data_IF_761278370686
#
_entry.id   IF_761278370686
#
_cell.length_a   1.000
_cell.length_b   1.000
_cell.length_c   1.000
_cell.angle_alpha   90.00
_cell.angle_beta   90.00
_cell.angle_gamma   90.00
#
_symmetry.space_group_name_H-M   'P 1'
#
loop_
_entity.id
_entity.type
_entity.pdbx_description
1 polymer ?
#
# COMPACT_ATOMS: atom_id res chain seq x y z
N UNK A 1 -34.17 -9.24 -45.92
CA UNK A 1 -34.77 -9.38 -44.49
C UNK A 1 -33.35 -8.44 -43.93
N UNK A 2 -33.53 -7.63 -43.24
CA UNK A 2 -32.51 -6.67 -42.53
C UNK A 2 -31.72 -7.81 -41.74
N UNK A 3 -30.39 -8.44 -41.62
CA UNK A 3 -29.81 -8.99 -40.37
C UNK A 3 -29.36 -7.98 -39.34
N UNK A 4 -30.59 -8.15 -38.70
CA UNK A 4 -29.73 -7.59 -37.27
C UNK A 4 -28.06 -6.89 -36.85
N UNK A 5 -27.76 -5.78 -36.72
CA UNK A 5 -26.52 -5.58 -36.47
C UNK A 5 -25.98 -6.77 -35.21
N UNK A 6 -24.46 -7.58 -34.89
CA UNK A 6 -24.54 -7.68 -34.01
C UNK A 6 -24.24 -7.12 -32.92
N UNK A 7 -25.17 -7.03 -32.04
CA UNK A 7 -24.67 -6.64 -30.77
C UNK A 7 -23.32 -6.07 -30.07
N UNK A 8 -22.40 -7.71 -30.79
CA UNK A 8 -21.29 -7.29 -30.15
C UNK A 8 -19.88 -6.90 -31.36
N UNK A 9 -20.89 -6.33 -32.69
CA UNK A 9 -20.00 -5.88 -33.51
C UNK A 9 -19.59 -4.37 -32.95
N UNK A 10 -19.71 -3.83 -31.88
CA UNK A 10 -19.62 -2.44 -31.72
C UNK A 10 -19.44 -2.43 -30.14
N UNK A 11 -18.32 -1.59 -28.92
CA UNK A 11 -18.11 -1.26 -27.99
C UNK A 11 -19.45 -0.05 -27.81
N UNK A 12 -20.21 -0.09 -27.10
CA UNK A 12 -20.84 0.62 -26.50
C UNK A 12 -20.59 0.63 -25.09
N UNK A 13 -20.28 1.86 -24.56
CA UNK A 13 -20.10 2.83 -23.35
C UNK A 13 -21.03 3.41 -22.76
N UNK A 14 -22.27 3.00 -22.02
CA UNK A 14 -23.46 4.02 -21.76
C UNK A 14 -22.70 5.10 -21.13
N UNK A 15 -23.04 6.05 -20.97
CA UNK A 15 -23.16 7.33 -20.31
C UNK A 15 -23.33 7.16 -18.49
N UNK A 16 -22.20 7.53 -17.85
CA UNK A 16 -22.14 7.39 -16.60
C UNK A 16 -20.94 6.00 -16.45
N UNK A 17 -20.48 5.14 -17.30
CA UNK A 17 -19.72 4.07 -16.89
C UNK A 17 -18.51 4.74 -16.41
N UNK A 18 -18.45 4.58 -15.13
CA UNK A 18 -16.96 4.30 -14.31
C UNK A 18 -16.48 3.17 -14.05
N UNK A 19 -14.70 2.67 -14.57
CA UNK A 19 -14.00 2.20 -13.75
C UNK A 19 -13.50 2.18 -12.97
N UNK A 20 -13.56 1.32 -11.70
CA UNK A 20 -12.59 1.79 -10.17
C UNK A 20 -11.83 0.39 -10.46
N UNK A 21 -10.70 1.54 -8.92
CA UNK A 21 -9.12 0.41 -8.61
C UNK A 21 -9.67 -0.57 -7.57
N UNK A 22 -10.11 -1.80 -7.84
CA UNK A 22 -10.41 -2.57 -6.89
C UNK A 22 -9.64 -3.01 -5.98
N UNK A 23 -8.21 -3.29 -6.55
CA UNK A 23 -7.27 -3.86 -5.47
C UNK A 23 -5.72 -2.92 -5.63
N UNK A 24 -4.88 -3.24 -4.35
CA UNK A 24 -3.98 -3.25 -4.17
C UNK A 24 -2.96 -4.08 -4.79
N UNK A 25 -2.27 -3.91 -5.99
CA UNK A 25 -1.24 -4.44 -6.39
C UNK A 25 -0.11 -4.02 -6.30
N UNK A 26 0.97 -5.19 -5.98
CA UNK A 26 2.51 -5.19 -5.88
C UNK A 26 3.31 -6.35 -6.10
N UNK A 27 4.17 -6.22 -6.72
CA UNK A 27 5.20 -7.80 -7.06
C UNK A 27 5.68 -7.89 -5.38
N UNK A 28 6.07 -6.80 -4.42
CA UNK A 28 6.47 -7.10 -3.23
C UNK A 28 5.42 -7.93 -2.55
N UNK A 29 6.21 -8.00 -0.99
CA UNK A 29 5.09 -8.45 -0.07
C UNK A 29 4.44 -7.29 0.34
N UNK A 30 3.14 -7.84 1.02
CA UNK A 30 2.11 -7.15 1.44
C UNK A 30 2.13 -7.16 3.04
N UNK A 31 2.43 -6.52 4.13
CA UNK A 31 2.45 -6.17 6.10
C UNK A 31 1.34 -5.32 5.78
N UNK A 32 0.14 -5.87 6.39
CA UNK A 32 -0.87 -5.17 7.34
C UNK A 32 -0.56 -4.74 8.50
N UNK A 33 -0.40 -3.53 9.45
CA UNK A 33 -0.79 -4.29 10.94
C UNK A 33 -1.71 -3.94 11.16
N UNK A 34 -1.88 -5.01 12.57
CA UNK A 34 -3.26 -5.42 12.98
C UNK A 34 -4.38 -3.73 13.15
N UNK A 35 -5.80 -4.01 13.29
CA UNK A 35 -6.65 -3.03 13.55
C UNK A 35 -6.71 -2.23 12.57
N UNK A 36 -6.36 -2.60 11.15
CA UNK A 36 -6.14 -1.87 10.13
C UNK A 36 -7.75 -2.23 9.12
N UNK A 37 -8.10 -1.45 7.97
CA UNK A 37 -8.84 -1.65 7.25
C UNK A 37 -8.98 -1.22 5.73
N UNK A 38 -8.65 -2.27 4.95
CA UNK A 38 -8.33 -2.45 3.69
C UNK A 38 -9.68 -2.23 2.73
N UNK A 39 -10.15 -0.97 2.16
CA UNK A 39 -11.54 -1.49 1.51
C UNK A 39 -10.98 -2.13 0.16
N UNK A 40 -9.97 -1.98 -0.46
CA UNK A 40 -9.79 -3.04 -1.91
C UNK A 40 -9.80 -4.42 -1.14
N UNK A 41 -9.33 -5.28 -2.10
CA UNK A 41 -8.55 -6.38 -2.48
C UNK A 41 -7.32 -6.26 -2.62
N UNK A 42 -6.12 -7.13 -2.23
CA UNK A 42 -4.65 -7.07 -2.11
C UNK A 42 -4.19 -8.33 -2.87
N UNK A 43 -3.34 -7.87 -4.01
CA UNK A 43 -2.68 -8.58 -4.58
C UNK A 43 -0.95 -8.56 -4.30
N UNK A 44 -0.27 -9.47 -3.77
CA UNK A 44 1.01 -9.66 -3.80
C UNK A 44 1.62 -10.52 -3.79
N UNK A 45 2.85 -10.72 -3.60
CA UNK A 45 3.75 -12.04 -3.39
C UNK A 45 3.48 -12.77 -2.41
N UNK A 46 3.82 -11.92 -1.11
CA UNK A 46 3.13 -12.76 0.22
C UNK A 46 2.16 -11.47 0.93
N UNK A 47 1.17 -12.30 1.83
CA UNK A 47 0.41 -11.42 2.42
C UNK A 47 0.64 -11.80 3.59
N UNK A 48 0.62 -10.46 4.56
CA UNK A 48 0.60 -10.80 5.80
C UNK A 48 -0.29 -10.03 7.03
N UNK A 49 -0.74 -10.42 7.75
CA UNK A 49 -2.57 -9.50 8.31
C UNK A 49 -1.86 -9.37 9.77
N UNK A 50 -2.12 -8.41 10.29
CA UNK A 50 -1.92 -8.68 12.00
C UNK A 50 -3.23 -8.81 12.31
N UNK A 51 -3.55 -8.96 13.96
CA UNK A 51 -4.86 -9.17 14.33
C UNK A 51 -5.64 -8.60 13.69
N UNK A 52 -6.87 -8.60 13.85
CA UNK A 52 -7.88 -7.57 13.29
C UNK A 52 -7.94 -6.92 12.36
N UNK A 53 -7.71 -7.57 11.37
CA UNK A 53 -7.50 -6.44 10.14
C UNK A 53 -8.77 -6.71 9.37
N UNK A 54 -9.57 -5.79 8.31
CA UNK A 54 -10.27 -5.99 7.52
C UNK A 54 -10.53 -5.71 6.18
N UNK A 55 -10.18 -6.66 5.51
CA UNK A 55 -10.34 -6.46 3.74
C UNK A 55 -11.71 -6.30 3.14
N UNK A 56 -11.55 -5.37 2.62
CA UNK A 56 -12.79 -5.25 1.74
C UNK A 56 -13.29 -6.05 0.54
N UNK A 57 -12.14 -6.81 -0.25
CA UNK A 57 -12.02 -7.43 -1.62
C UNK A 57 -11.14 -8.56 -1.00
N UNK A 58 -10.90 -9.37 -2.19
CA UNK A 58 -10.54 -10.22 -2.48
C UNK A 58 -8.96 -10.46 -1.93
N UNK A 59 -7.89 -11.53 -1.33
CA UNK A 59 -6.68 -11.45 -1.09
C UNK A 59 -6.04 -12.64 -2.24
N UNK A 60 -5.00 -12.31 -2.67
CA UNK A 60 -4.69 -12.96 -3.86
C UNK A 60 -2.52 -12.86 -3.41
N UNK A 61 -2.28 -13.95 -2.74
CA UNK A 61 -0.98 -14.22 -2.74
C UNK A 61 -0.45 -15.16 -3.46
N UNK A 62 0.44 -14.71 -3.97
CA UNK A 62 1.54 -15.90 -5.05
C UNK A 62 2.25 -16.55 -4.62
N UNK A 63 2.69 -16.91 -3.10
CA UNK A 63 3.77 -17.01 -2.08
C UNK A 63 3.17 -17.49 -1.06
N UNK A 64 3.02 -17.06 0.04
CA UNK A 64 2.55 -17.69 1.63
C UNK A 64 1.11 -16.27 2.28
N UNK A 65 0.43 -16.63 2.39
CA UNK A 65 -0.66 -16.02 3.19
C UNK A 65 -0.82 -15.94 4.70
N UNK A 66 -0.42 -15.12 5.41
CA UNK A 66 -0.70 -15.55 7.00
C UNK A 66 -2.07 -14.27 7.76
N UNK A 67 -2.82 -14.41 8.18
CA UNK A 67 -3.73 -14.29 8.46
C UNK A 67 -4.02 -14.35 10.11
N UNK A 68 -3.73 -13.15 11.02
CA UNK A 68 -3.69 -13.42 12.48
C UNK A 68 -5.13 -13.59 12.76
N UNK A 69 -5.41 -13.57 14.32
CA UNK A 69 -6.54 -13.26 14.82
C UNK A 69 -7.57 -12.45 14.63
N UNK A 70 -8.82 -12.71 14.19
CA UNK A 70 -9.67 -12.05 14.35
C UNK A 70 -9.74 -11.29 13.09
N UNK A 71 -8.89 -11.26 12.07
CA UNK A 71 -8.86 -11.28 10.41
C UNK A 71 -10.14 -11.36 9.90
N UNK A 72 -10.70 -10.49 9.20
CA UNK A 72 -11.86 -10.42 8.37
C UNK A 72 -11.92 -10.22 6.64
N UNK A 73 -12.12 -11.00 5.71
CA UNK A 73 -11.95 -11.15 4.51
C UNK A 73 -13.34 -10.84 3.78
N UNK A 74 -13.69 -10.31 3.03
CA UNK A 74 -14.78 -10.00 2.40
C UNK A 74 -15.24 -10.99 1.18
N UNK A 75 -13.71 -10.82 0.74
CA UNK A 75 -13.64 -12.04 -0.96
C UNK A 75 -13.29 -13.35 -0.01
N UNK A 76 -12.43 -13.67 -1.42
CA UNK A 76 -12.01 -15.02 -1.40
C UNK A 76 -10.02 -14.78 -1.28
N UNK A 77 -9.97 -15.79 -0.46
CA UNK A 77 -8.49 -16.13 -0.35
C UNK A 77 -7.95 -16.80 -0.83
N UNK A 78 -6.78 -16.34 -2.33
CA UNK A 78 -6.37 -17.31 -3.11
C UNK A 78 -4.44 -17.60 -2.76
N UNK A 79 -4.04 -18.53 -2.71
CA UNK A 79 -2.98 -18.55 -2.13
C UNK A 79 -1.92 -19.71 -2.88
N UNK A 80 -0.71 -19.13 -3.50
CA UNK A 80 -0.10 -19.92 -4.44
C UNK A 80 0.72 -20.77 -3.55
N UNK A 81 0.89 -20.58 -2.41
CA UNK A 81 2.00 -21.33 -1.45
C UNK A 81 0.91 -22.10 -0.12
N UNK A 82 1.61 -21.19 1.18
CA UNK A 82 1.22 -22.27 2.59
C UNK A 82 0.15 -21.18 2.89
N UNK A 83 -0.49 -21.33 3.33
CA UNK A 83 -1.98 -20.56 3.93
C UNK A 83 -2.01 -20.89 5.62
N UNK A 84 -1.76 -19.49 6.58
CA UNK A 84 -1.72 -19.57 7.96
C UNK A 84 -2.85 -19.16 8.57
N UNK A 85 -4.31 -19.69 8.94
CA UNK A 85 -5.02 -18.87 9.48
C UNK A 85 -5.07 -18.75 10.67
N UNK A 86 -5.61 -18.20 11.78
CA UNK A 86 -4.94 -17.42 13.13
C UNK A 86 -6.61 -18.16 13.65
N UNK A 87 -6.79 -17.98 14.85
CA UNK A 87 -8.32 -18.21 15.37
C UNK A 87 -9.56 -17.18 15.00
N UNK A 88 -10.81 -17.45 15.13
CA UNK A 88 -11.44 -16.70 14.42
C UNK A 88 -11.60 -15.72 13.45
N UNK A 89 -10.68 -15.99 12.25
CA UNK A 89 -10.61 -15.61 10.78
C UNK A 89 -11.52 -15.83 9.98
N UNK A 90 -12.67 -14.73 9.76
CA UNK A 90 -13.76 -14.82 8.50
C UNK A 90 -13.29 -14.52 7.41
N UNK A 91 -13.94 -15.39 6.49
CA UNK A 91 -13.24 -15.09 5.16
C UNK A 91 -14.67 -15.45 4.54
N UNK A 92 -15.57 -14.16 3.71
CA UNK A 92 -16.67 -14.63 3.23
C UNK A 92 -16.78 -15.07 1.66
N UNK A 93 -15.73 -15.20 1.01
CA UNK A 93 -15.74 -15.82 -0.30
C UNK A 93 -15.16 -17.52 0.36
N UNK A 94 -14.49 -18.19 -0.88
CA UNK A 94 -13.27 -19.13 -0.71
C UNK A 94 -12.37 -19.06 -0.33
N UNK A 95 -11.44 -20.09 0.01
CA UNK A 95 -10.19 -20.01 0.28
C UNK A 95 -9.87 -21.20 -0.42
N UNK A 96 -8.63 -20.76 -1.21
CA UNK A 96 -7.91 -22.09 -1.99
C UNK A 96 -6.51 -21.74 -1.95
N UNK A 97 -5.97 -22.84 -1.37
CA UNK A 97 -4.39 -22.83 -1.51
C UNK A 97 -3.96 -24.22 -1.74
N UNK A 98 -2.61 -23.47 -2.80
CA UNK A 98 -1.80 -24.92 -3.16
C UNK A 98 -1.29 -25.29 -2.85
N UNK A 99 -0.79 -25.26 -1.25
CA UNK A 99 0.47 -25.74 -0.47
C UNK A 99 -0.10 -26.47 0.37
N UNK A 100 0.24 -26.11 1.74
CA UNK A 100 -0.43 -26.70 3.37
C UNK A 100 -0.69 -25.55 3.86
N UNK A 101 -2.25 -26.29 4.87
CA UNK A 101 -2.97 -25.00 5.34
C UNK A 101 -2.74 -25.22 6.96
N UNK A 102 -2.64 -24.27 7.35
CA UNK A 102 -2.40 -24.21 8.91
C UNK A 102 -3.62 -23.06 9.46
N UNK A 103 -4.57 -23.91 10.28
CA UNK A 103 -5.95 -23.27 10.49
C UNK A 103 -6.01 -23.58 12.43
N UNK A 104 -6.20 -22.27 12.69
CA UNK A 104 -6.60 -21.69 14.18
C UNK A 104 -8.21 -22.24 14.66
N UNK A 105 -8.37 -22.11 15.69
CA UNK A 105 -9.88 -22.08 16.34
C UNK A 105 -10.88 -21.32 15.88
N UNK A 106 -12.34 -21.65 15.56
CA UNK A 106 -13.45 -21.01 15.54
C UNK A 106 -13.15 -20.16 14.09
N UNK A 107 -12.22 -20.99 13.06
CA UNK A 107 -12.14 -20.18 11.62
C UNK A 107 -13.72 -20.71 10.48
N UNK A 108 -14.32 -19.15 9.92
CA UNK A 108 -15.09 -19.40 9.30
C UNK A 108 -14.84 -19.01 7.94
N UNK A 109 -15.62 -20.04 6.95
CA UNK A 109 -15.15 -19.66 5.39
C UNK A 109 -16.14 -19.49 5.03
N UNK A 110 -16.99 -18.92 4.44
CA UNK A 110 -18.76 -19.06 4.11
C UNK A 110 -18.66 -20.07 2.53
N UNK A 111 -18.18 -19.71 1.94
CA UNK A 111 -17.98 -20.71 0.71
C UNK A 111 -16.75 -21.84 0.70
N UNK A 112 -17.13 -22.29 1.82
CA UNK A 112 -15.84 -23.31 1.82
C UNK A 112 -14.23 -23.09 1.45
N UNK A 113 -13.03 -24.34 1.52
CA UNK A 113 -11.99 -24.44 1.52
C UNK A 113 -11.74 -25.24 0.29
N UNK A 114 -10.09 -25.26 -0.09
CA UNK A 114 -9.16 -26.13 -1.12
C UNK A 114 -8.22 -26.27 -0.85
N UNK A 115 -7.55 -27.47 -0.17
CA UNK A 115 -5.98 -27.16 -0.17
C UNK A 115 -5.32 -28.34 -0.87
N UNK A 116 -4.65 -28.52 -1.46
CA UNK A 116 -3.87 -29.41 -2.03
C UNK A 116 -2.81 -30.03 -1.44
N UNK A 117 -2.23 -29.11 -0.20
CA UNK A 117 -1.01 -29.80 0.46
C UNK A 117 -1.96 -30.48 1.96
N UNK A 118 -1.02 -30.21 3.05
CA UNK A 118 -1.43 -30.79 4.67
C UNK A 118 -2.62 -29.74 5.30
N UNK A 119 -3.48 -30.13 5.87
CA UNK A 119 -4.34 -30.09 6.90
C UNK A 119 -4.02 -29.83 8.03
N UNK A 120 -3.53 -28.93 8.91
CA UNK A 120 -3.40 -29.21 10.14
C UNK A 120 -4.23 -27.70 10.82
N UNK A 121 -4.71 -28.84 11.70
CA UNK A 121 -5.64 -27.81 12.67
C UNK A 121 -5.04 -27.53 13.85
N UNK A 122 -4.42 -26.05 14.05
CA UNK A 122 -3.79 -25.69 15.21
C UNK A 122 -3.59 -24.01 15.26
N UNK A 123 -4.04 -23.55 15.89
CA UNK A 123 -4.03 -21.75 15.83
C UNK A 123 -1.67 -21.42 15.60
N UNK A 124 -1.88 -21.07 14.38
CA UNK A 124 -0.75 -19.98 14.02
C UNK A 124 0.08 -19.75 15.11
N UNK A 125 1.25 -19.73 15.16
CA UNK A 125 1.89 -18.47 16.28
C UNK A 125 1.83 -17.30 15.55
N UNK A 126 1.36 -16.10 16.31
CA UNK A 126 1.16 -14.96 15.77
C UNK A 126 2.07 -14.51 15.20
N UNK A 127 2.16 -13.75 14.05
CA UNK A 127 2.72 -13.29 12.85
C UNK A 127 4.39 -12.37 13.56
N UNK A 128 4.04 -11.73 14.35
CA UNK A 128 4.95 -10.79 14.88
C UNK A 128 6.16 -11.59 16.03
N UNK A 129 5.44 -12.86 16.68
CA UNK A 129 6.22 -14.10 17.62
C UNK A 129 6.59 -14.88 16.21
N UNK A 130 6.17 -15.11 15.39
CA UNK A 130 7.00 -15.90 14.29
C UNK A 130 8.38 -15.40 13.75
N UNK A 131 7.98 -14.26 13.59
CA UNK A 131 9.54 -13.13 12.79
C UNK A 131 10.61 -13.07 14.06
N UNK A 132 10.14 -12.87 14.89
CA UNK A 132 10.82 -13.04 16.13
C UNK A 132 11.47 -14.05 16.83
N UNK A 133 10.66 -15.30 16.83
CA UNK A 133 11.51 -16.93 16.97
C UNK A 133 12.37 -17.21 15.63
N UNK A 134 11.85 -16.70 14.33
CA UNK A 134 13.06 -16.90 13.23
C UNK A 134 14.23 -16.09 13.74
N UNK A 135 13.88 -14.60 13.97
CA UNK A 135 15.40 -13.87 14.01
C UNK A 135 16.26 -14.43 15.26
N UNK A 136 15.52 -15.18 16.35
CA UNK A 136 16.21 -15.41 16.90
C UNK A 136 17.06 -16.55 17.20
N UNK A 137 16.38 -17.29 16.38
CA UNK A 137 17.13 -18.71 15.81
C UNK A 137 18.20 -18.26 15.10
N UNK A 138 18.26 -17.38 13.46
CA UNK A 138 19.55 -17.25 13.11
C UNK A 138 20.68 -16.89 14.13
N UNK A 139 20.46 -16.09 14.85
CA UNK A 139 21.39 -15.04 15.64
C UNK A 139 21.57 -16.22 17.01
N UNK A 140 21.39 -17.15 17.26
CA UNK A 140 21.39 -17.90 17.77
C UNK A 140 22.60 -19.50 16.82
N UNK A 141 22.02 -19.33 15.77
CA UNK A 141 23.10 -20.43 15.12
C UNK A 141 24.13 -19.33 15.18
N UNK A 142 24.66 -18.03 14.49
CA UNK A 142 25.27 -17.09 14.60
C UNK A 142 25.05 -16.36 13.07
N UNK A 143 24.37 -16.78 12.16
CA UNK A 143 23.93 -16.69 10.69
C UNK A 143 23.28 -15.17 10.94
N UNK A 144 24.33 -14.19 11.04
CA UNK A 144 24.27 -12.89 11.53
C UNK A 144 23.89 -12.06 9.90
N UNK A 145 24.51 -12.54 8.85
CA UNK A 145 23.73 -12.27 7.86
C UNK A 145 22.49 -12.40 7.13
N UNK A 146 21.91 -13.63 7.66
CA UNK A 146 20.84 -14.10 6.97
C UNK A 146 19.87 -12.98 7.87
N UNK A 147 19.68 -13.18 9.54
CA UNK A 147 19.56 -12.32 10.35
C UNK A 147 19.45 -11.08 10.58
N UNK A 148 20.36 -10.59 9.55
CA UNK A 148 20.49 -8.98 8.95
C UNK A 148 19.54 -9.02 8.30
N UNK A 149 19.16 -9.47 7.05
CA UNK A 149 18.74 -9.27 5.77
C UNK A 149 17.56 -9.69 6.21
N UNK A 150 16.80 -10.68 7.27
CA UNK A 150 15.45 -10.86 7.68
C UNK A 150 15.05 -9.18 8.59
N UNK A 151 16.07 -8.41 9.37
CA UNK A 151 15.62 -7.57 9.90
C UNK A 151 15.40 -6.24 8.86
N UNK A 152 16.35 -6.25 7.83
CA UNK A 152 15.93 -5.34 6.65
C UNK A 152 15.09 -5.17 6.15
N UNK A 153 14.32 -6.47 5.61
CA UNK A 153 13.50 -6.56 5.05
C UNK A 153 11.97 -5.77 5.86
N UNK A 154 12.57 -6.26 6.76
CA UNK A 154 11.19 -6.10 7.75
C UNK A 154 11.43 -4.47 8.46
N UNK A 155 12.75 -3.59 8.07
CA UNK A 155 12.55 -2.56 7.98
C UNK A 155 12.43 -1.34 6.75
N UNK A 156 12.02 -2.63 5.69
CA UNK A 156 11.74 -1.76 4.39
C UNK A 156 13.80 -1.38 3.82
N UNK A 157 14.49 -1.68 4.48
CA UNK A 157 15.91 -1.21 4.17
C UNK A 157 16.52 -2.47 2.41
N UNK A 158 15.77 -3.72 2.32
CA UNK A 158 15.64 -4.19 0.96
C UNK A 158 15.66 -3.72 -0.11
N UNK A 159 15.81 -4.48 -1.24
CA UNK A 159 15.68 -4.18 -2.79
C UNK A 159 14.45 -4.72 -3.21
N UNK A 160 13.66 -5.04 -2.20
CA UNK A 160 12.32 -5.04 -2.20
C UNK A 160 11.34 -4.80 -1.39
N UNK A 161 11.29 -3.24 -0.99
CA UNK A 161 10.83 -2.94 -0.27
C UNK A 161 9.26 -3.57 -0.08
N UNK A 162 8.58 -3.94 1.35
CA UNK A 162 7.25 -4.50 0.91
C UNK A 162 6.51 -3.65 1.22
N UNK A 163 4.88 -3.35 0.73
CA UNK A 163 3.80 -2.78 0.82
C UNK A 163 3.51 -2.71 2.25
N UNK A 164 4.02 -1.41 2.94
CA UNK A 164 4.14 -1.59 4.61
C UNK A 164 2.30 -0.56 4.90
N UNK A 165 1.39 -1.38 5.82
CA UNK A 165 0.26 -0.68 5.85
C UNK A 165 0.12 0.00 7.84
N UNK A 166 0.57 0.60 8.28
CA UNK A 166 0.78 0.77 9.80
C UNK A 166 -0.49 0.64 10.51
N UNK A 167 -0.27 -0.36 11.40
CA UNK A 167 -1.19 -0.86 12.65
C UNK A 167 -2.84 0.68 12.38
N UNK A 168 -3.45 0.38 12.76
CA UNK A 168 -4.36 1.12 13.12
C UNK A 168 -4.50 2.28 11.43
N UNK A 169 -4.42 1.74 10.81
CA UNK A 169 -4.53 2.40 9.09
C UNK A 169 -5.51 1.86 8.44
N UNK A 170 -6.13 3.06 7.81
CA UNK A 170 -7.38 2.94 6.66
C UNK A 170 -7.13 3.15 5.31
N UNK A 171 -7.41 2.51 4.46
CA UNK A 171 -7.05 2.73 2.72
C UNK A 171 -8.26 2.07 2.26
N UNK A 172 -8.36 3.24 1.27
CA UNK A 172 -9.37 3.20 0.19
C UNK A 172 -9.39 4.10 -0.73
N UNK A 173 -10.43 4.04 -1.71
CA UNK A 173 -10.15 5.15 -2.61
C UNK A 173 -10.75 6.44 -2.81
N UNK A 174 -11.16 6.88 -1.01
CA UNK A 174 -11.60 8.28 -0.96
C UNK A 174 -10.05 8.61 0.39
N UNK A 175 -9.10 7.63 0.79
CA UNK A 175 -7.92 8.12 1.36
C UNK A 175 -7.26 6.60 2.04
N UNK A 176 -6.22 7.12 1.43
CA UNK A 176 -4.93 6.70 2.70
C UNK A 176 -4.84 7.53 4.25
N UNK A 177 -5.30 7.05 5.19
CA UNK A 177 -4.62 7.52 6.57
C UNK A 177 -4.10 6.82 7.32
N UNK A 178 -2.46 6.76 8.04
CA UNK A 178 -1.73 6.28 8.76
C UNK A 178 -1.88 7.66 9.83
N UNK A 179 -1.45 7.01 10.88
CA UNK A 179 -1.16 7.66 11.90
C UNK A 179 0.39 8.07 11.89
N UNK A 180 1.92 7.52 11.39
CA UNK A 180 3.01 7.85 11.63
C UNK A 180 3.22 8.24 9.78
N UNK A 181 4.48 8.38 9.39
CA UNK A 181 4.99 8.86 8.48
C UNK A 181 4.97 8.38 7.32
N UNK A 182 4.68 8.62 6.20
CA UNK A 182 4.04 7.90 5.21
C UNK A 182 5.00 7.97 4.05
N UNK A 183 5.98 7.32 3.18
CA UNK A 183 6.58 7.44 2.08
C UNK A 183 5.93 6.42 0.91
N UNK A 184 6.35 7.08 -0.25
CA UNK A 184 5.80 6.55 -1.50
C UNK A 184 6.72 6.35 -2.28
N UNK A 185 7.08 5.35 -2.93
CA UNK A 185 8.17 4.95 -3.67
C UNK A 185 8.11 6.12 -4.66
N UNK A 186 8.73 5.28 -5.53
CA UNK A 186 8.85 5.95 -7.27
C UNK A 186 8.23 5.07 -7.91
N UNK A 187 7.46 5.93 -9.55
CA UNK A 187 6.58 5.22 -10.44
C UNK A 187 5.02 4.51 -9.96
N UNK A 188 4.93 4.98 -8.61
CA UNK A 188 3.63 4.87 -8.60
C UNK A 188 2.44 5.54 -9.00
N UNK A 189 1.60 4.95 -9.44
CA UNK A 189 -0.03 5.13 -9.38
C UNK A 189 -1.08 4.72 -8.48
N UNK A 190 -1.43 6.01 -7.48
CA UNK A 190 -2.22 5.38 -6.72
C UNK A 190 -3.22 6.85 -6.50
N UNK A 191 -4.64 6.02 -6.12
CA UNK A 191 -5.91 6.54 -6.21
C UNK A 191 -6.33 6.93 -4.63
N UNK A 192 -6.90 8.18 -4.07
CA UNK A 192 -7.61 8.45 -3.09
C UNK A 192 -6.50 9.65 -2.35
N UNK A 193 -6.81 10.43 -1.59
CA UNK A 193 -5.93 11.08 -0.64
C UNK A 193 -4.95 10.93 0.37
N UNK A 194 -4.02 11.14 0.56
CA UNK A 194 -3.09 10.59 1.17
C UNK A 194 -3.05 11.85 2.72
N UNK A 195 -2.79 10.85 3.86
CA UNK A 195 -3.20 11.58 5.09
C UNK A 195 -2.16 10.79 6.27
N UNK A 196 -1.28 11.85 6.62
CA UNK A 196 0.04 11.09 7.60
C UNK A 196 0.48 12.27 8.75
N UNK A 197 1.65 11.63 9.09
CA UNK A 197 2.25 12.79 10.17
C UNK A 197 2.97 13.52 9.33
N UNK A 198 3.93 13.17 8.55
CA UNK A 198 5.02 13.55 7.52
C UNK A 198 4.50 12.46 6.00
N UNK A 199 4.75 13.06 5.03
CA UNK A 199 4.39 12.63 3.86
C UNK A 199 5.72 12.87 3.02
N UNK A 200 6.77 11.85 2.46
CA UNK A 200 7.74 11.94 1.45
C UNK A 200 6.88 10.99 0.49
N UNK A 201 6.78 11.38 -1.20
CA UNK A 201 6.94 11.08 -2.02
C UNK A 201 7.86 10.93 -3.20
N UNK A 202 8.10 9.89 -3.78
CA UNK A 202 9.47 9.24 -4.25
C UNK A 202 9.49 10.01 -6.31
N UNK A 203 10.03 9.82 -6.69
CA UNK A 203 10.08 10.34 -8.91
C UNK A 203 8.96 9.80 -9.04
N UNK A 204 8.70 10.30 -10.41
CA UNK A 204 7.69 10.05 -11.03
C UNK A 204 6.32 9.45 -10.84
N UNK A 205 5.73 9.89 -9.88
CA UNK A 205 4.50 9.44 -9.31
C UNK A 205 3.54 10.05 -9.97
N UNK A 206 1.75 9.08 -9.52
CA UNK A 206 1.21 9.74 -10.01
C UNK A 206 -0.24 9.50 -9.06
N UNK A 207 -0.55 10.44 -8.72
CA UNK A 207 -1.47 10.73 -7.70
C UNK A 207 -2.80 11.43 -7.22
N UNK A 208 -3.99 10.49 -7.65
CA UNK A 208 -5.07 11.11 -8.02
C UNK A 208 -5.79 11.19 -6.95
N UNK A 209 -5.65 11.81 -5.85
CA UNK A 209 -5.87 12.43 -4.90
C UNK A 209 -4.95 13.97 -3.98
N UNK A 210 -5.40 14.10 -2.60
CA UNK A 210 -4.73 15.16 -2.43
C UNK A 210 -3.87 14.96 -1.12
N UNK A 211 -2.55 15.24 -0.90
CA UNK A 211 -1.98 14.86 0.13
C UNK A 211 -2.00 16.34 1.45
N UNK A 212 -1.78 15.37 2.46
CA UNK A 212 -2.19 15.84 3.96
C UNK A 212 -1.10 15.52 4.73
N UNK A 213 -0.34 16.55 4.94
CA UNK A 213 0.47 16.20 6.33
C UNK A 213 0.31 17.16 7.68
N UNK A 214 0.77 16.35 8.80
CA UNK A 214 0.79 17.75 9.77
C UNK A 214 1.99 18.24 10.27
N UNK A 215 2.66 17.90 9.41
CA UNK A 215 3.93 18.02 9.34
C UNK A 215 4.50 18.42 7.79
N UNK A 216 5.75 17.63 7.34
CA UNK A 216 6.44 18.19 5.97
C UNK A 216 5.87 17.28 5.13
N UNK A 217 6.15 17.84 3.85
CA UNK A 217 5.63 17.15 2.63
C UNK A 217 6.74 17.78 1.51
N UNK A 218 7.27 16.34 1.27
CA UNK A 218 7.76 16.10 0.16
C UNK A 218 7.74 15.53 -1.30
N UNK A 219 7.59 16.03 -2.58
CA UNK A 219 7.23 15.87 -3.53
C UNK A 219 8.40 16.07 -4.69
N UNK A 220 8.88 14.33 -4.74
CA UNK A 220 10.18 14.22 -5.61
C UNK A 220 9.82 14.72 -6.99
N UNK A 221 10.78 14.78 -8.06
CA UNK A 221 11.04 15.14 -8.92
C UNK A 221 10.40 14.36 -10.03
N UNK A 222 9.84 15.38 -11.45
CA UNK A 222 8.45 14.52 -12.39
C UNK A 222 7.63 13.90 -11.70
N UNK A 223 7.45 13.73 -10.23
CA UNK A 223 6.11 13.65 -9.92
C UNK A 223 4.57 14.54 -10.11
N UNK A 224 3.68 13.59 -10.38
CA UNK A 224 2.12 14.70 -10.27
C UNK A 224 1.40 14.16 -9.13
N UNK A 225 0.79 15.00 -8.50
CA UNK A 225 0.14 15.31 -7.85
C UNK A 225 -1.67 16.12 -8.43
N UNK A 226 -2.49 15.50 -8.58
CA UNK A 226 -3.96 16.05 -8.61
C UNK A 226 -4.95 16.63 -7.96
N UNK A 227 -4.51 16.58 -6.55
CA UNK A 227 -5.24 17.26 -5.77
C UNK A 227 -4.65 18.36 -5.18
N UNK A 228 -4.94 18.57 -3.83
CA UNK A 228 -4.28 19.79 -3.17
C UNK A 228 -3.13 19.03 -2.19
N UNK A 229 -2.10 19.81 -2.16
CA UNK A 229 -1.21 19.61 -0.85
C UNK A 229 -0.90 20.59 0.28
N UNK A 230 -1.25 20.12 1.63
CA UNK A 230 -1.71 20.70 2.34
C UNK A 230 -1.08 20.38 3.90
N UNK A 231 -0.32 21.17 4.56
CA UNK A 231 0.46 21.10 6.00
C UNK A 231 -0.49 21.63 6.76
N UNK A 232 -0.64 21.60 7.96
CA UNK A 232 -0.52 22.71 9.36
C UNK A 232 0.60 23.69 9.50
N UNK A 233 1.52 22.85 10.01
CA UNK A 233 2.49 23.92 10.31
C UNK A 233 3.99 23.30 9.48
N UNK A 234 3.92 22.27 8.58
CA UNK A 234 5.35 22.11 8.03
C UNK A 234 5.27 22.40 6.81
N UNK A 235 6.49 22.21 6.38
CA UNK A 235 7.11 22.65 4.93
C UNK A 235 6.97 21.36 3.93
N UNK A 236 6.58 22.33 3.21
CA UNK A 236 6.05 21.48 1.90
C UNK A 236 7.55 22.09 0.55
N UNK A 237 8.11 20.78 0.04
CA UNK A 237 9.26 20.75 -0.54
C UNK A 237 8.37 20.19 -1.64
N UNK A 238 9.09 21.10 -2.60
CA UNK A 238 8.59 20.67 -4.32
C UNK A 238 9.30 20.73 -5.47
N UNK A 239 10.37 19.28 -5.55
CA UNK A 239 11.22 19.52 -6.67
C UNK A 239 10.86 20.14 -8.12
N UNK A 240 12.07 19.35 -8.66
CA UNK A 240 12.14 20.01 -10.17
C UNK A 240 11.42 18.96 -10.95
N UNK A 241 10.55 19.47 -11.81
CA UNK A 241 9.51 19.43 -12.59
C UNK A 241 8.38 18.41 -11.92
N UNK A 242 8.48 18.30 -11.00
CA UNK A 242 7.41 17.83 -10.03
C UNK A 242 5.85 19.00 -10.55
N UNK A 243 4.84 18.44 -10.54
CA UNK A 243 3.59 19.12 -10.76
C UNK A 243 2.32 18.89 -9.89
N UNK A 244 1.98 20.21 -9.22
CA UNK A 244 0.48 20.01 -8.05
C UNK A 244 -0.15 20.75 -8.92
N UNK A 245 -1.60 20.17 -9.09
CA UNK A 245 -2.85 20.24 -9.91
C UNK A 245 -3.59 21.61 -9.18
N UNK A 246 -3.74 20.42 -8.21
CA UNK A 246 -4.54 21.88 -6.95
C UNK A 246 -3.63 23.05 -6.60
N UNK A 247 -4.29 23.19 -5.33
CA UNK A 247 -4.08 24.36 -4.35
C UNK A 247 -2.73 23.87 -3.24
N UNK A 248 -1.85 24.64 -3.19
CA UNK A 248 -0.42 24.71 -2.07
C UNK A 248 -0.54 25.24 -0.81
N UNK A 249 -1.46 24.73 0.57
CA UNK A 249 -1.36 25.12 1.63
C UNK A 249 -0.27 24.79 2.72
N UNK A 250 0.67 25.30 3.72
CA UNK A 250 1.56 25.24 4.36
C UNK A 250 2.26 26.14 5.40
N UNK A 251 3.09 25.39 6.17
CA UNK A 251 3.84 26.87 6.93
C UNK A 251 4.81 26.94 6.46
N UNK A 252 6.01 26.57 5.57
CA UNK A 252 6.86 27.23 4.97
C UNK A 252 6.29 26.29 3.24
N UNK A 253 7.26 27.15 2.64
CA UNK A 253 7.36 26.71 0.95
C UNK A 253 8.36 26.59 0.53
N UNK A 254 9.03 25.87 -0.23
CA UNK A 254 10.21 25.39 -0.45
C UNK A 254 9.89 25.11 -2.37
N UNK A 255 10.22 25.58 -3.68
CA UNK A 255 10.32 25.18 -4.68
C UNK A 255 11.83 25.44 -5.44
N UNK A 256 11.47 23.87 -6.02
CA UNK A 256 12.58 24.11 -7.25
C UNK A 256 12.47 24.44 -8.59
N UNK A 257 13.44 24.63 -9.12
CA UNK A 257 13.09 25.10 -10.42
C UNK A 257 13.05 24.07 -11.45
N UNK A 258 11.28 24.35 -12.32
CA UNK A 258 10.71 23.20 -13.44
C UNK A 258 9.38 22.84 -12.33
N UNK A 259 9.57 23.12 -11.05
CA UNK A 259 8.16 22.73 -10.52
C UNK A 259 7.09 23.58 -10.96
N UNK A 260 5.64 23.02 -10.71
CA UNK A 260 5.03 23.57 -11.13
C UNK A 260 3.15 23.88 -10.32
N UNK A 261 2.93 24.61 -10.01
CA UNK A 261 1.65 24.56 -9.34
C UNK A 261 1.00 25.47 -9.93
N UNK A 262 -0.43 24.26 -10.23
CA UNK A 262 -1.68 25.31 -11.51
C UNK A 262 -2.51 25.68 -10.33
N UNK A 263 -2.39 25.55 -9.27
CA UNK A 263 -3.36 26.01 -8.34
C UNK A 263 -2.82 27.53 -7.26
N UNK A 264 -4.02 27.91 -6.20
CA UNK A 264 -2.96 28.95 -5.68
C UNK A 264 -2.46 28.40 -4.67
N UNK A 265 -0.88 28.63 -4.26
CA UNK A 265 -0.38 28.72 -3.30
C UNK A 265 -0.44 29.89 -1.76
N UNK A 266 -0.29 29.48 -1.17
CA UNK A 266 -0.37 29.87 0.67
C UNK A 266 0.88 29.40 0.93
N UNK A 267 1.89 29.68 1.46
CA UNK A 267 2.49 29.99 2.95
C UNK A 267 2.09 30.72 4.25
N UNK A 268 2.58 30.55 5.18
CA UNK A 268 2.10 31.06 6.28
C UNK A 268 3.38 32.11 6.74
N UNK A 269 4.49 31.50 6.63
CA UNK A 269 5.99 31.53 6.85
C UNK A 269 6.94 32.37 5.19
N UNK A 270 7.76 31.81 5.23
CA UNK A 270 8.69 31.95 4.58
C UNK A 270 8.22 31.13 3.17
N UNK A 271 8.75 31.91 1.93
CA UNK A 271 8.82 31.12 0.38
C UNK A 271 9.87 31.20 -0.02
N UNK A 272 10.98 30.11 -0.11
CA UNK A 272 12.15 30.21 -1.06
C UNK A 272 11.97 29.58 -2.21
N UNK A 273 12.37 30.10 -3.48
CA UNK A 273 12.57 29.19 -4.69
C UNK A 273 13.73 29.25 -4.70
N UNK A 274 14.65 27.82 -5.12
CA UNK A 274 15.50 27.37 -5.31
C UNK A 274 16.02 27.44 -6.76
N UNK A 275 16.65 28.20 -7.71
CA UNK A 275 17.15 28.36 -9.38
C UNK A 275 18.59 27.36 -8.93
N UNK A 276 18.27 26.31 -10.09
CA UNK A 276 19.74 25.45 -10.14
C UNK A 276 20.55 26.42 -11.10
N UNK A 277 21.74 26.59 -10.80
CA UNK A 277 22.70 27.55 -11.22
C UNK A 277 23.21 27.19 -12.24
N UNK A 278 22.70 28.06 -13.42
CA UNK A 278 23.61 27.41 -14.90
C UNK A 278 24.85 27.56 -14.81
N UNK A 279 26.03 26.74 -13.98
CA UNK A 279 27.02 26.09 -14.68
C UNK A 279 27.69 25.30 -14.48
N UNK A 280 27.08 24.62 -15.27
CA UNK A 280 27.64 23.03 -16.23
C UNK A 280 27.30 22.96 -17.45
N UNK A 281 28.05 23.75 -18.31
CA UNK A 281 27.74 23.24 -19.68
C UNK A 281 29.05 24.04 -20.74
N UNK A 282 30.47 23.65 -19.54
CA UNK A 282 31.60 24.32 -20.62
C UNK A 282 32.64 23.41 -19.87
N UNK A 283 32.37 22.40 -21.15
CA UNK A 283 33.54 21.27 -21.38
C UNK A 283 34.00 20.89 -22.67
#
# INVERSE_FOLDING_TARGET
MSLGSDPLDALEIPDGTTVEEHDLVTESDVIVGGQSTIEFGVRGRNVVAGERVRFGGDIEAEGDCRLDTWCDVAGNVLVGENAYLGERVHVGGRLMVSGDLDIGDDVDIEEGFEANGWIVIRNPVPTLVFYFIVLSQLLRLGENDAAGELADSLKGESEHQPLTIPRGSTVSDDAWRASTPATVGDGCRLHGNIRAESIDVGEDNNIFGSLRAREDIVVRSGTRIHGDVTTRNGTVTIEEGARVLGDVSCGELELHEGALVDGTMRARGEMRIHSSDPTRDIE
#
